data_IF_144372740783
#
_entry.id   IF_144372740783
#
_cell.length_a   1.000
_cell.length_b   1.000
_cell.length_c   1.000
_cell.angle_alpha   90.00
_cell.angle_beta   90.00
_cell.angle_gamma   90.00
#
_symmetry.space_group_name_H-M   'P 1'
#
loop_
_entity.id
_entity.type
_entity.pdbx_description
1 polymer ?
#
# COMPACT_ATOMS: atom_id res chain seq x y z
N UNK A 1 2.31 -25.01 -13.01
CA UNK A 1 1.99 -23.83 -13.31
C UNK A 1 0.39 -23.47 -13.91
N UNK A 2 -0.51 -23.31 -13.05
CA UNK A 2 -1.54 -22.79 -13.02
C UNK A 2 -1.96 -21.20 -13.10
N UNK A 3 -1.53 -20.85 -14.05
CA UNK A 3 -2.10 -19.17 -13.73
C UNK A 3 -4.03 -19.22 -13.73
N UNK A 4 -4.63 -19.18 -12.31
CA UNK A 4 -5.92 -19.06 -11.96
C UNK A 4 -6.30 -18.04 -12.90
N UNK A 5 -6.76 -17.58 -13.76
CA UNK A 5 -7.67 -16.65 -14.79
C UNK A 5 -9.08 -16.79 -13.93
N UNK A 6 -9.09 -15.61 -13.28
CA UNK A 6 -10.22 -15.08 -12.59
C UNK A 6 -11.36 -14.60 -13.25
N UNK A 7 -12.10 -15.36 -14.90
CA UNK A 7 -12.84 -14.73 -15.47
C UNK A 7 -14.24 -14.00 -14.69
N UNK A 8 -14.34 -12.73 -14.98
CA UNK A 8 -15.36 -11.63 -14.40
C UNK A 8 -16.85 -11.78 -15.05
N UNK A 9 -17.88 -12.60 -14.42
CA UNK A 9 -18.61 -13.33 -14.67
C UNK A 9 -19.70 -12.49 -13.41
N UNK A 10 -20.68 -11.60 -13.41
CA UNK A 10 -21.56 -10.98 -12.66
C UNK A 10 -22.43 -12.42 -12.15
N UNK A 11 -21.61 -13.37 -11.10
CA UNK A 11 -22.43 -14.12 -10.52
C UNK A 11 -21.74 -13.71 -9.03
N UNK A 12 -23.20 -13.61 -7.79
CA UNK A 12 -22.72 -13.33 -6.44
C UNK A 12 -22.56 -15.25 -6.11
N UNK A 13 -21.25 -15.39 -6.46
CA UNK A 13 -21.13 -16.89 -5.79
C UNK A 13 -20.00 -16.29 -4.49
N UNK A 14 -20.46 -17.07 -3.14
CA UNK A 14 -18.99 -16.79 -2.09
C UNK A 14 -17.92 -16.79 -2.24
N UNK A 15 -17.86 -18.06 -2.86
CA UNK A 15 -16.58 -18.18 -3.57
C UNK A 15 -15.42 -17.52 -3.88
N UNK A 16 -16.11 -16.32 -5.02
CA UNK A 16 -15.80 -15.19 -5.80
C UNK A 16 -15.23 -14.12 -4.46
N UNK A 17 -15.98 -14.17 -3.48
CA UNK A 17 -15.16 -12.97 -2.25
C UNK A 17 -13.60 -13.23 -1.84
N UNK A 18 -13.46 -14.68 -2.51
CA UNK A 18 -12.17 -15.22 -1.18
C UNK A 18 -11.05 -14.75 -3.26
N UNK A 19 -11.18 -14.67 -4.01
CA UNK A 19 -10.67 -13.82 -5.21
C UNK A 19 -10.34 -12.85 -4.96
N UNK A 20 -11.32 -12.26 -5.18
CA UNK A 20 -11.48 -10.36 -5.02
C UNK A 20 -10.24 -10.13 -3.73
N UNK A 21 -10.17 -10.59 -2.82
CA UNK A 21 -9.26 -9.97 -1.57
C UNK A 21 -7.86 -10.65 -1.73
N UNK A 22 -7.19 -11.06 -2.38
CA UNK A 22 -6.05 -11.33 -2.43
C UNK A 22 -4.98 -10.33 -3.26
N UNK A 23 -5.53 -10.17 -4.14
CA UNK A 23 -4.94 -8.98 -5.04
C UNK A 23 -3.69 -10.18 -6.05
N UNK A 24 -3.28 -9.66 -6.96
CA UNK A 24 -2.64 -10.41 -8.01
C UNK A 24 -1.09 -10.17 -7.52
N UNK A 25 -0.82 -9.48 -6.54
CA UNK A 25 0.71 -9.73 -5.86
C UNK A 25 1.30 -10.23 -4.34
N UNK A 26 0.38 -11.43 -4.11
CA UNK A 26 1.05 -12.11 -3.10
C UNK A 26 0.07 -12.04 -1.92
N UNK A 27 0.12 -12.85 -1.04
CA UNK A 27 -0.70 -12.89 0.11
C UNK A 27 0.17 -11.84 1.17
N UNK A 28 -0.16 -10.70 1.55
CA UNK A 28 0.19 -9.95 2.94
C UNK A 28 0.19 -10.34 3.55
N UNK A 29 -0.36 -11.48 4.37
CA UNK A 29 -0.41 -12.00 5.72
C UNK A 29 0.84 -12.64 5.86
N UNK A 30 1.58 -13.39 4.68
CA UNK A 30 2.84 -14.06 4.80
C UNK A 30 4.13 -13.44 4.89
N UNK A 31 3.94 -12.31 4.04
CA UNK A 31 5.05 -11.29 4.30
C UNK A 31 5.71 -11.29 5.90
N UNK A 32 7.22 -11.16 5.61
CA UNK A 32 7.98 -10.81 6.95
C UNK A 32 7.64 -9.61 6.81
N UNK A 33 8.23 -8.84 8.49
CA UNK A 33 8.58 -8.03 8.75
C UNK A 33 9.85 -8.16 9.46
N UNK A 34 10.04 -6.60 9.75
CA UNK A 34 11.45 -6.62 10.69
C UNK A 34 10.92 -6.41 11.68
N UNK A 35 11.69 -6.47 13.50
CA UNK A 35 11.17 -6.88 14.60
C UNK A 35 11.13 -5.52 15.19
N UNK A 36 12.35 -4.36 14.45
CA UNK A 36 12.02 -3.52 14.52
C UNK A 36 10.57 -2.64 14.18
N UNK A 37 9.83 -3.32 13.42
CA UNK A 37 9.06 -2.66 13.09
C UNK A 37 7.50 -2.03 13.94
N UNK A 38 7.69 -2.31 15.74
CA UNK A 38 7.20 -1.82 16.51
C UNK A 38 8.30 -0.33 17.27
N UNK A 39 9.68 -0.39 16.71
CA UNK A 39 10.26 0.67 17.29
C UNK A 39 10.28 1.44 16.19
N UNK A 40 9.94 1.64 15.31
CA UNK A 40 9.90 2.97 13.78
C UNK A 40 9.01 3.79 14.37
N UNK A 41 7.52 3.08 14.70
CA UNK A 41 6.48 3.96 15.00
C UNK A 41 6.24 5.19 16.03
N UNK A 42 7.41 4.72 17.15
CA UNK A 42 7.92 5.27 18.47
C UNK A 42 7.25 5.29 19.57
N UNK A 43 6.12 4.38 19.41
CA UNK A 43 5.56 4.38 20.46
C UNK A 43 4.75 2.98 21.12
N UNK A 44 5.58 2.01 22.18
CA UNK A 44 5.57 0.85 22.57
C UNK A 44 4.50 1.85 24.03
N UNK A 45 2.95 1.46 24.07
CA UNK A 45 1.85 1.85 24.91
C UNK A 45 1.36 0.24 25.35
N UNK A 46 2.26 -0.43 26.42
CA UNK A 46 1.67 -1.90 27.45
C UNK A 46 2.36 -2.57 26.08
N UNK A 47 1.69 -3.26 25.52
CA UNK A 47 2.27 -4.51 25.38
C UNK A 47 1.51 -4.31 23.50
N UNK A 48 1.07 -3.34 22.93
CA UNK A 48 0.32 -2.83 21.77
C UNK A 48 1.76 -2.00 20.74
N UNK A 49 1.92 -2.75 19.84
CA UNK A 49 3.17 -1.86 18.83
C UNK A 49 2.83 -0.67 18.32
N UNK A 50 3.53 0.55 18.25
CA UNK A 50 3.03 1.67 17.99
C UNK A 50 2.36 1.72 16.31
N UNK A 51 3.11 0.85 15.52
CA UNK A 51 1.94 1.06 14.18
C UNK A 51 0.46 0.72 14.01
N UNK A 52 0.12 -0.43 15.32
CA UNK A 52 -1.23 -0.91 15.74
C UNK A 52 -1.87 0.67 16.57
N UNK A 53 -1.62 0.85 17.12
CA UNK A 53 -1.98 2.15 18.04
C UNK A 53 -2.44 3.26 16.84
N UNK A 54 -1.45 3.44 15.97
CA UNK A 54 -1.58 4.64 14.55
C UNK A 54 -2.41 4.06 13.54
N UNK A 55 -2.34 2.37 12.95
CA UNK A 55 -3.82 2.16 12.29
C UNK A 55 -5.11 1.69 12.91
N UNK A 56 -4.90 1.45 14.25
CA UNK A 56 -6.16 1.67 14.83
C UNK A 56 -6.98 2.83 14.63
N UNK A 57 -6.15 3.76 14.85
CA UNK A 57 -6.56 5.57 14.95
C UNK A 57 -6.91 5.88 13.68
N UNK A 58 -6.39 5.91 12.55
CA UNK A 58 -6.48 5.95 10.93
C UNK A 58 -7.27 5.19 10.52
N UNK A 59 -7.88 3.51 11.22
CA UNK A 59 -8.80 3.27 10.78
C UNK A 59 -10.19 4.03 11.16
N UNK A 60 -10.45 4.34 12.50
CA UNK A 60 -11.65 5.27 12.23
C UNK A 60 -11.83 6.52 11.85
N UNK A 61 -10.70 7.12 10.83
CA UNK A 61 -10.93 8.48 10.66
C UNK A 61 -11.10 8.12 8.83
N UNK A 62 -10.68 7.00 8.58
CA UNK A 62 -10.86 6.47 7.50
C UNK A 62 -12.52 6.82 6.46
N UNK A 63 -11.67 8.17 5.92
CA UNK A 63 -13.31 8.33 5.08
C UNK A 63 -12.84 7.66 3.34
N UNK A 64 -11.82 7.46 2.99
CA UNK A 64 -11.48 6.91 1.68
C UNK A 64 -11.72 5.22 1.22
N UNK A 65 -12.56 4.86 2.03
CA UNK A 65 -12.85 3.23 2.60
C UNK A 65 -13.30 2.94 0.59
N UNK A 66 -14.67 3.58 0.96
CA UNK A 66 -14.93 3.03 -0.72
C UNK A 66 -14.24 3.06 -1.65
N UNK A 67 -13.69 4.10 -1.97
CA UNK A 67 -12.62 4.61 -2.91
C UNK A 67 -11.53 3.69 -2.99
N UNK A 68 -10.73 3.05 -2.31
CA UNK A 68 -9.82 2.29 -1.82
C UNK A 68 -10.53 1.15 -2.52
N UNK A 69 -11.64 0.25 -2.19
CA UNK A 69 -12.02 -0.96 -2.77
C UNK A 69 -12.48 -0.70 -4.31
N UNK A 70 -12.75 0.19 -4.52
CA UNK A 70 -12.60 0.50 -6.34
C UNK A 70 -11.60 0.30 -6.89
N UNK A 71 -10.65 1.71 -6.10
CA UNK A 71 -9.40 1.40 -7.07
C UNK A 71 -8.56 0.03 -7.32
N UNK A 72 -8.90 -0.82 -6.52
CA UNK A 72 -8.10 -2.31 -6.28
C UNK A 72 -8.60 -2.82 -7.88
N UNK A 73 -9.76 -2.76 -8.46
CA UNK A 73 -10.54 -3.48 -8.91
C UNK A 73 -9.60 -3.23 -10.86
N UNK A 74 -9.09 -1.85 -10.59
CA UNK A 74 -8.09 -1.65 -11.90
C UNK A 74 -6.48 -2.12 -11.98
N UNK A 75 -6.19 -2.58 -10.56
CA UNK A 75 -4.60 -2.55 -10.49
C UNK A 75 -4.65 -3.54 -10.02
N UNK A 76 -5.50 -4.68 -9.42
CA UNK A 76 -5.19 -6.03 -8.98
C UNK A 76 -4.26 -5.61 -7.70
N UNK A 77 -4.78 -4.47 -6.79
CA UNK A 77 -3.41 -4.36 -5.77
C UNK A 77 -4.52 -4.62 -4.73
N UNK A 78 -3.96 -5.05 -3.51
CA UNK A 78 -4.69 -5.43 -2.62
C UNK A 78 -5.17 -4.23 -1.61
N UNK A 79 -6.90 -3.94 -1.17
CA UNK A 79 -6.98 -2.95 -0.16
C UNK A 79 -6.15 -2.43 0.52
N UNK A 80 -6.11 -3.20 1.70
CA UNK A 80 -5.36 -3.22 2.60
C UNK A 80 -3.68 -2.55 3.06
N UNK A 81 -3.36 -3.33 1.46
CA UNK A 81 -1.91 -2.17 1.14
C UNK A 81 -1.95 -1.05 0.84
N UNK A 82 -3.20 -0.71 -0.06
CA UNK A 82 -3.28 0.69 -0.12
C UNK A 82 -3.97 1.35 1.17
N UNK A 83 -4.60 0.78 1.79
CA UNK A 83 -4.42 1.84 3.11
C UNK A 83 -3.71 2.16 4.13
N UNK A 84 -2.57 0.71 4.28
CA UNK A 84 -1.09 0.85 4.87
C UNK A 84 -0.48 2.00 4.49
N UNK A 85 -0.30 2.34 2.78
CA UNK A 85 0.37 3.56 1.99
C UNK A 85 -0.31 4.76 3.01
N UNK A 86 -1.50 4.57 2.32
CA UNK A 86 -2.52 6.44 2.85
C UNK A 86 -2.33 6.41 4.70
N UNK A 87 -1.98 5.38 5.63
CA UNK A 87 -2.26 5.37 6.87
C UNK A 87 -0.36 6.19 7.57
N UNK A 88 0.16 5.41 6.61
CA UNK A 88 1.81 5.62 6.85
C UNK A 88 2.01 7.32 6.30
N UNK A 89 1.50 7.53 4.97
CA UNK A 89 2.13 8.91 4.37
C UNK A 89 0.75 10.05 5.30
N UNK A 90 -0.18 9.72 5.60
CA UNK A 90 -1.01 10.45 5.67
C UNK A 90 -1.88 10.66 6.80
N UNK A 91 -1.76 9.75 8.02
CA UNK A 91 -2.81 9.00 8.76
C UNK A 91 -4.20 9.34 8.46
N UNK A 92 -4.60 8.91 7.31
CA UNK A 92 -5.76 8.65 6.56
C UNK A 92 -6.03 9.78 5.99
N UNK A 93 -5.48 11.46 5.75
CA UNK A 93 -5.23 12.40 5.48
C UNK A 93 -5.71 13.24 6.56
N UNK A 94 -5.55 12.96 7.24
CA UNK A 94 -5.98 14.02 8.87
C UNK A 94 -4.72 14.89 8.65
N UNK A 95 -3.25 14.59 8.70
CA UNK A 95 -2.41 15.78 9.16
C UNK A 95 -2.12 16.27 7.63
N UNK A 96 -2.97 16.63 7.23
CA UNK A 96 -2.46 17.22 5.75
C UNK A 96 -3.37 18.34 5.57
N UNK A 97 -2.61 19.54 5.42
CA UNK A 97 -3.71 20.62 4.97
C UNK A 97 -3.86 20.86 3.14
N UNK A 98 -5.02 20.53 2.83
CA UNK A 98 -5.42 20.61 1.10
C UNK A 98 -4.62 19.66 0.64
N UNK A 99 -3.98 18.88 1.27
CA UNK A 99 -3.21 17.38 1.09
C UNK A 99 -2.15 17.80 0.78
N UNK A 100 -1.54 18.86 0.94
CA UNK A 100 0.28 18.63 0.80
C UNK A 100 0.69 18.72 2.18
N UNK A 101 2.27 18.36 2.15
CA UNK A 101 3.26 18.52 3.06
C UNK A 101 3.47 20.10 3.50
N UNK A 102 3.61 20.13 4.86
CA UNK A 102 4.46 21.84 5.05
C UNK A 102 5.81 21.73 4.37
N UNK A 103 6.13 21.19 3.15
CA UNK A 103 6.95 22.09 2.42
C UNK A 103 6.33 21.80 1.12
N UNK A 104 5.22 21.98 0.91
CA UNK A 104 4.78 21.66 -0.51
C UNK A 104 5.22 21.01 -1.41
N UNK A 105 5.76 19.77 -1.25
CA UNK A 105 6.30 19.27 -2.19
C UNK A 105 6.16 17.73 -2.42
N UNK A 106 5.13 17.32 -1.48
CA UNK A 106 4.43 16.08 -1.61
C UNK A 106 3.12 16.12 -1.22
N UNK A 107 2.24 15.57 -2.21
CA UNK A 107 0.71 15.57 -2.59
C UNK A 107 -0.87 13.97 -2.14
N UNK A 108 -1.25 14.75 -1.66
CA UNK A 108 -2.57 13.45 -1.45
C UNK A 108 -2.36 12.67 -0.65
N UNK A 109 -3.21 11.92 -0.38
CA UNK A 109 -3.55 10.84 0.37
C UNK A 109 -2.18 9.82 0.82
N UNK A 110 -1.62 9.55 -0.79
CA UNK A 110 -0.16 8.90 -0.91
C UNK A 110 0.69 9.46 -0.64
N UNK A 111 1.00 10.79 -0.60
CA UNK A 111 2.18 11.84 -0.66
C UNK A 111 3.00 12.00 -1.39
N UNK A 112 2.51 11.57 -2.76
CA UNK A 112 3.23 11.54 -4.27
C UNK A 112 4.14 12.68 -4.69
N UNK A 113 5.31 12.39 -4.67
CA UNK A 113 6.55 14.00 -4.89
C UNK A 113 6.13 14.77 -6.15
N UNK A 114 5.86 15.89 -6.08
CA UNK A 114 5.54 16.97 -7.11
C UNK A 114 7.01 17.07 -8.15
N UNK A 115 8.26 16.48 -7.55
CA UNK A 115 9.05 16.38 -9.05
C UNK A 115 9.59 16.05 -9.47
N UNK A 116 9.27 14.67 -9.36
CA UNK A 116 8.64 13.34 -9.97
C UNK A 116 7.51 12.84 -10.26
N UNK A 117 6.11 13.23 -9.91
CA UNK A 117 4.72 13.22 -10.76
C UNK A 117 3.91 14.62 -10.39
N UNK A 118 3.28 14.71 -11.83
CA UNK A 118 2.15 15.87 -11.99
C UNK A 118 1.31 15.18 -11.38
N UNK A 119 0.53 15.51 -10.05
CA UNK A 119 -0.22 15.20 -9.36
C UNK A 119 -1.27 15.15 -9.87
N UNK A 120 -2.39 14.24 -9.67
CA UNK A 120 -3.74 14.21 -10.84
C UNK A 120 -4.99 14.14 -9.50
N UNK A 121 -5.99 15.18 -10.02
CA UNK A 121 -7.35 15.03 -9.23
C UNK A 121 -7.40 15.56 -8.00
N UNK A 122 -7.78 15.44 -7.14
CA UNK A 122 -8.28 16.53 -5.50
C UNK A 122 -7.57 15.23 -4.71
N UNK A 123 -6.48 15.89 -3.39
CA UNK A 123 -5.72 15.15 -3.10
C UNK A 123 -6.52 13.55 -2.43
N UNK A 124 -8.07 13.75 -2.39
CA UNK A 124 -8.64 12.51 -1.81
C UNK A 124 -9.00 11.89 -3.26
N UNK A 125 -9.29 12.73 -3.73
CA UNK A 125 -9.81 11.58 -5.02
C UNK A 125 -9.69 10.21 -5.52
N UNK A 126 -10.41 9.56 -6.04
CA UNK A 126 -10.21 8.46 -6.81
C UNK A 126 -8.70 8.54 -8.27
N UNK A 127 -8.80 9.78 -8.96
CA UNK A 127 -7.81 9.85 -9.55
C UNK A 127 -6.55 9.96 -8.60
N UNK A 128 -6.15 10.67 -7.76
CA UNK A 128 -5.25 10.82 -6.81
C UNK A 128 -4.71 9.13 -7.04
N UNK A 129 -6.12 8.50 -6.03
CA UNK A 129 -5.20 7.09 -6.01
C UNK A 129 -5.06 6.07 -6.97
N UNK A 130 -6.35 5.78 -8.10
CA UNK A 130 -5.67 5.63 -9.32
C UNK A 130 -4.23 5.41 -9.89
N UNK A 131 -3.58 7.20 -9.64
CA UNK A 131 -2.47 7.81 -10.02
C UNK A 131 -1.46 6.86 -9.40
N UNK A 132 -1.42 7.04 -7.89
CA UNK A 132 -0.87 6.39 -6.58
C UNK A 132 -0.25 4.82 -6.92
N UNK A 133 -1.40 4.03 -6.96
CA UNK A 133 -1.42 2.67 -7.23
C UNK A 133 -0.82 2.48 -8.52
N UNK A 134 -1.33 3.44 -9.40
CA UNK A 134 -0.89 2.73 -10.89
C UNK A 134 0.86 3.21 -10.45
N UNK A 135 1.44 4.00 -10.25
CA UNK A 135 3.02 3.73 -10.01
C UNK A 135 3.47 2.81 -9.26
N UNK A 136 2.89 2.56 -8.16
CA UNK A 136 3.48 1.20 -7.57
C UNK A 136 3.08 -0.13 -8.41
N UNK A 137 2.48 -0.23 -9.25
CA UNK A 137 2.17 -1.22 -9.89
C UNK A 137 3.18 -1.10 -11.01
N UNK A 138 3.16 -0.07 -11.69
CA UNK A 138 4.45 -0.35 -12.70
C UNK A 138 5.71 -0.31 -11.65
N UNK A 139 6.31 0.27 -10.68
CA UNK A 139 7.61 -0.35 -9.67
C UNK A 139 7.63 -1.57 -9.60
N UNK A 140 6.48 -2.29 -9.22
CA UNK A 140 6.65 -3.93 -9.50
C UNK A 140 7.02 -4.44 -10.74
N UNK A 141 5.98 -4.16 -11.51
CA UNK A 141 6.58 -4.80 -12.68
C UNK A 141 7.97 -4.37 -13.15
N UNK A 142 8.94 -3.24 -13.18
CA UNK A 142 9.87 -3.11 -12.85
C UNK A 142 10.96 -3.94 -12.54
N UNK A 143 10.75 -4.22 -11.06
CA UNK A 143 10.73 -4.90 -10.75
C UNK A 143 11.30 -6.99 -11.40
N UNK A 144 10.04 -6.79 -11.54
CA UNK A 144 9.63 -8.14 -12.16
C UNK A 144 10.48 -8.56 -13.42
N UNK A 145 10.85 -7.56 -13.96
CA UNK A 145 11.56 -7.32 -15.39
C UNK A 145 13.13 -7.56 -15.25
N UNK A 146 13.39 -6.55 -14.16
CA UNK A 146 14.77 -6.50 -13.77
C UNK A 146 15.70 -7.72 -13.10
N UNK A 147 14.58 -8.23 -12.57
CA UNK A 147 14.97 -9.34 -11.22
C UNK A 147 13.93 -10.82 -11.89
N UNK A 148 14.02 -11.39 -12.41
CA UNK A 148 12.84 -12.43 -13.25
C UNK A 148 13.19 -13.61 -11.77
N UNK A 149 14.18 -13.29 -11.18
CA UNK A 149 14.63 -14.61 -9.77
C UNK A 149 13.86 -14.13 -8.49
N UNK A 150 13.18 -12.94 -8.24
CA UNK A 150 12.93 -13.03 -7.24
C UNK A 150 11.16 -13.61 -7.01
N UNK A 151 11.47 -13.37 -5.64
CA UNK A 151 10.08 -13.96 -5.13
C UNK A 151 8.79 -13.18 -5.19
N UNK A 152 7.59 -13.50 -4.97
CA UNK A 152 6.38 -12.36 -5.03
C UNK A 152 6.55 -11.53 -4.32
N UNK A 153 6.96 -11.74 -2.97
CA UNK A 153 6.98 -10.90 -1.45
C UNK A 153 8.44 -9.43 -1.75
N UNK A 154 9.10 -10.20 -2.42
CA UNK A 154 10.25 -9.39 -2.92
C UNK A 154 10.08 -8.02 -4.07
N UNK A 155 9.34 -8.71 -5.11
CA UNK A 155 8.91 -7.70 -6.03
C UNK A 155 7.59 -6.79 -5.39
N UNK A 156 6.87 -7.32 -4.37
CA UNK A 156 5.97 -6.09 -3.66
C UNK A 156 7.13 -4.68 -2.91
N UNK A 157 7.79 -5.58 -2.40
CA UNK A 157 8.90 -4.95 -0.72
C UNK A 157 9.84 -3.91 -2.16
N UNK A 158 10.31 -4.45 -3.48
CA UNK A 158 10.84 -3.61 -3.66
C UNK A 158 10.22 -2.61 -4.73
N UNK A 159 8.87 -3.39 -5.28
CA UNK A 159 7.77 -2.04 -5.49
C UNK A 159 7.32 -0.79 -4.34
N UNK A 160 7.42 -0.85 -3.44
CA UNK A 160 7.07 0.10 -2.46
C UNK A 160 8.22 0.70 -2.18
N UNK A 161 9.47 0.20 -1.68
CA UNK A 161 10.98 1.10 -1.74
C UNK A 161 11.07 1.96 -2.75
N UNK A 162 10.76 1.50 -4.51
CA UNK A 162 10.89 2.45 -5.35
C UNK A 162 9.75 3.31 -5.84
N UNK A 163 8.32 2.87 -4.98
CA UNK A 163 7.57 3.84 -5.23
C UNK A 163 7.70 5.27 -3.77
N UNK A 164 8.39 5.02 -2.61
CA UNK A 164 8.96 5.66 -1.54
C UNK A 164 10.22 6.36 -2.40
N UNK A 165 10.95 6.03 -3.16
CA UNK A 165 12.34 6.43 -3.18
C UNK A 165 12.01 7.49 -4.46
N UNK A 166 11.04 7.15 -5.59
CA UNK A 166 10.64 7.20 -6.82
C UNK A 166 11.71 6.82 -7.80
N UNK A 167 12.25 5.91 -7.64
CA UNK A 167 13.31 5.17 -8.38
C UNK A 167 12.52 4.27 -9.28
N UNK A 168 12.78 3.87 -10.28
CA UNK A 168 12.36 3.12 -11.61
C UNK A 168 12.02 1.97 -10.84
N UNK A 169 13.47 1.41 -10.48
CA UNK A 169 13.55 -0.27 -10.11
C UNK A 169 14.43 -0.31 -8.83
N UNK A 170 14.60 -0.58 -7.90
CA UNK A 170 15.17 -1.20 -6.52
C UNK A 170 17.19 -1.59 -7.28
N UNK A 171 18.03 -1.19 -6.40
CA UNK A 171 19.18 -1.68 -6.71
C UNK A 171 19.30 -3.17 -6.12
N UNK A 172 18.78 -3.43 -4.98
CA UNK A 172 18.98 -4.44 -4.08
C UNK A 172 17.76 -5.61 -3.95
N UNK A 173 17.88 -6.31 -3.57
CA UNK A 173 16.27 -7.35 -2.94
C UNK A 173 16.16 -6.15 -1.66
N UNK A 174 15.27 -5.74 -1.70
CA UNK A 174 15.03 -4.66 -0.61
C UNK A 174 15.51 -5.24 0.53
N UNK A 175 16.52 -5.05 1.09
CA UNK A 175 16.78 -4.75 2.68
C UNK A 175 15.90 -4.11 3.62
N UNK A 176 15.05 -5.13 3.90
CA UNK A 176 14.36 -4.75 4.89
C UNK A 176 14.10 -3.33 5.45
N UNK A 177 14.03 -2.67 4.82
CA UNK A 177 13.51 -1.44 5.46
C UNK A 177 12.53 -1.28 6.26
N UNK A 178 12.64 -0.38 7.24
CA UNK A 178 11.90 -0.64 8.67
C UNK A 178 10.75 0.50 7.62
N UNK A 179 10.52 1.49 7.04
CA UNK A 179 9.75 2.04 6.76
C UNK A 179 8.63 0.95 5.60
N UNK A 180 9.19 0.21 4.93
CA UNK A 180 8.51 -0.67 4.32
C UNK A 180 7.80 -2.17 5.17
N UNK A 181 8.85 -2.60 6.42
CA UNK A 181 8.02 -3.16 7.34
C UNK A 181 7.01 -2.50 7.76
N UNK A 182 6.88 -1.77 8.26
CA UNK A 182 5.98 -0.68 8.84
C UNK A 182 4.74 -0.64 7.88
N UNK A 183 4.24 -0.44 6.45
CA UNK A 183 3.42 -0.59 5.71
C UNK A 183 2.90 -1.82 5.58
N UNK A 184 3.85 -2.59 6.13
CA UNK A 184 3.37 -4.37 5.51
C UNK A 184 2.72 -4.99 6.87
N UNK A 185 3.25 -4.52 7.95
CA UNK A 185 2.04 -4.74 9.00
C UNK A 185 1.32 -4.16 9.37
N UNK A 186 1.02 -2.59 8.76
CA UNK A 186 -0.52 -1.77 8.73
C UNK A 186 -1.33 -2.79 8.16
N UNK A 187 -0.63 -2.88 7.13
CA UNK A 187 -1.31 -3.79 5.72
C UNK A 187 -1.96 -5.16 6.28
N UNK A 188 -1.46 -6.08 7.02
CA UNK A 188 -1.60 -7.10 8.22
C UNK A 188 -3.00 -6.79 8.70
N UNK A 189 -2.61 -5.83 9.66
CA UNK A 189 -3.58 -4.96 10.49
C UNK A 189 -5.53 -4.82 9.92
N UNK A 190 -4.97 -4.07 8.41
CA UNK A 190 -6.18 -3.41 7.81
C UNK A 190 -6.83 -4.83 7.34
N UNK A 191 -5.85 -5.73 6.61
CA UNK A 191 -6.65 -6.79 6.35
C UNK A 191 -7.32 -7.90 7.08
N UNK A 192 -7.04 -7.81 8.41
CA UNK A 192 -7.51 -8.61 10.03
C UNK A 192 -8.87 -7.62 9.92
N UNK A 193 -9.05 -6.43 9.74
CA UNK A 193 -10.20 -5.24 9.79
C UNK A 193 -11.17 -5.18 8.63
N UNK A 194 -10.83 -6.09 7.71
CA UNK A 194 -12.02 -6.24 6.26
C UNK A 194 -11.24 -5.26 5.38
N UNK A 195 -10.71 -5.04 5.28
CA UNK A 195 -9.71 -4.35 3.75
C UNK A 195 -9.54 -5.25 3.21
#
# INVERSE_FOLDING_TARGET
TSRGSCSFTLSMNPRLRSCLYRGCYGTIMTMETSAATCDITGVIAGSICGFEMFAEMDLKVFKSYILIKEVRLRHCMDPALTAAIISRESHGGTIRQDGWDHKGLKFGLTQLDKKKYRPVGTWDSKEHLLQAVGILTDRIKANQKKFPTWSVAQYLKGGLSGFKSGTEATATPADIDDVISDIIARAKFYKRHGF
#
